data_IF_873061442892
#
_entry.id   IF_873061442892
#
_cell.length_a   1.000
_cell.length_b   1.000
_cell.length_c   1.000
_cell.angle_alpha   90.00
_cell.angle_beta   90.00
_cell.angle_gamma   90.00
#
_symmetry.space_group_name_H-M   'P 1'
#
loop_
_entity.id
_entity.type
_entity.pdbx_description
1 polymer ?
#
# COMPACT_ATOMS: atom_id res chain seq x y z
N UNK A 1 10.80 6.72 25.35
CA UNK A 1 11.22 6.37 23.80
C UNK A 1 10.66 5.14 22.68
N UNK A 2 10.49 3.71 23.81
CA UNK A 2 9.92 2.93 22.93
C UNK A 2 8.46 2.92 22.42
N UNK A 3 7.95 3.80 23.04
CA UNK A 3 6.48 3.95 23.02
C UNK A 3 5.97 4.83 21.99
N UNK A 4 6.35 5.73 21.53
CA UNK A 4 6.83 6.91 20.55
C UNK A 4 7.46 5.93 19.16
N UNK A 5 8.42 4.86 19.12
CA UNK A 5 8.86 4.39 17.86
C UNK A 5 7.20 3.02 17.75
N UNK A 6 6.60 3.03 18.91
CA UNK A 6 5.63 1.90 18.85
C UNK A 6 4.29 2.48 18.05
N UNK A 7 3.95 3.90 18.52
CA UNK A 7 2.98 4.70 17.52
C UNK A 7 3.41 4.99 15.89
N UNK A 8 4.65 4.64 15.43
CA UNK A 8 4.97 4.66 13.96
C UNK A 8 4.90 3.49 13.21
N UNK A 9 4.51 1.89 13.67
CA UNK A 9 4.40 0.86 13.15
C UNK A 9 4.93 0.26 12.41
N UNK A 10 6.41 0.20 12.85
CA UNK A 10 7.87 -0.21 12.06
C UNK A 10 7.26 -0.96 11.15
N UNK A 11 6.64 -2.44 11.37
CA UNK A 11 6.14 -3.66 10.46
C UNK A 11 5.69 -2.63 9.13
N UNK A 12 4.86 -1.49 9.05
CA UNK A 12 4.73 -1.11 7.87
C UNK A 12 5.53 -0.73 7.03
N UNK A 13 6.69 -0.21 7.05
CA UNK A 13 7.45 0.33 6.75
C UNK A 13 8.04 -0.58 5.74
N UNK A 14 8.50 -2.22 6.11
CA UNK A 14 8.65 -2.87 5.34
C UNK A 14 7.99 -2.96 3.55
N UNK A 15 6.84 -2.80 3.77
CA UNK A 15 5.54 -2.26 2.61
C UNK A 15 6.56 -1.48 1.76
N UNK A 16 6.75 -0.12 2.20
CA UNK A 16 7.34 1.02 1.60
C UNK A 16 8.53 0.56 1.11
N UNK A 17 9.67 0.13 1.65
CA UNK A 17 10.47 -0.58 1.11
C UNK A 17 10.23 -1.03 -0.40
N UNK A 18 9.92 -2.24 -0.23
CA UNK A 18 9.21 -3.13 -1.23
C UNK A 18 8.68 -2.78 -2.58
N UNK A 19 7.81 -1.48 -2.52
CA UNK A 19 6.85 -1.47 -3.11
C UNK A 19 7.76 -0.13 -4.22
N UNK A 20 8.65 1.06 -2.92
CA UNK A 20 9.07 2.62 -3.41
C UNK A 20 10.43 1.97 -4.27
N UNK A 21 10.88 0.96 -3.79
CA UNK A 21 12.27 0.97 -4.43
C UNK A 21 12.01 0.44 -6.10
N UNK A 22 11.04 -0.68 -6.21
CA UNK A 22 11.20 -0.95 -8.07
C UNK A 22 10.50 -0.25 -8.54
N UNK A 23 9.81 0.79 -7.78
CA UNK A 23 9.28 1.59 -8.52
C UNK A 23 10.09 3.09 -9.00
N UNK A 24 11.13 3.24 -7.91
CA UNK A 24 12.07 4.14 -8.16
C UNK A 24 12.93 3.80 -9.68
N UNK A 25 13.60 2.15 -9.81
CA UNK A 25 14.30 1.24 -10.56
C UNK A 25 13.22 1.53 -11.89
N UNK A 26 12.04 1.21 -11.66
CA UNK A 26 11.38 1.31 -13.00
C UNK A 26 11.21 2.67 -13.67
N UNK A 27 10.78 3.39 -12.89
CA UNK A 27 10.65 5.33 -13.47
C UNK A 27 12.24 5.93 -14.12
N UNK A 28 13.41 5.11 -13.52
CA UNK A 28 14.73 5.53 -14.05
C UNK A 28 15.21 4.56 -15.57
N UNK A 29 14.59 3.12 -15.56
CA UNK A 29 14.96 2.51 -16.47
C UNK A 29 16.37 2.01 -16.24
N UNK A 30 16.75 1.81 -15.24
CA UNK A 30 18.17 1.23 -14.52
C UNK A 30 18.75 1.57 -13.32
N UNK A 31 19.84 1.82 -12.98
CA UNK A 31 20.05 1.79 -11.89
C UNK A 31 20.02 3.65 -11.40
N UNK A 32 19.10 3.39 -10.06
CA UNK A 32 18.98 4.43 -9.49
C UNK A 32 20.18 5.28 -8.42
N UNK A 33 20.13 6.77 -8.38
CA UNK A 33 21.17 7.38 -7.41
C UNK A 33 20.76 6.63 -6.12
N UNK A 34 21.38 5.92 -5.17
CA UNK A 34 21.81 5.01 -3.76
C UNK A 34 21.15 6.83 -3.01
N UNK A 35 21.75 7.54 -3.11
CA UNK A 35 21.27 8.74 -1.80
C UNK A 35 19.73 9.14 -2.34
N UNK A 36 19.29 9.27 -3.58
CA UNK A 36 18.10 9.48 -3.92
C UNK A 36 16.98 8.41 -3.32
N UNK A 37 17.27 7.08 -3.29
CA UNK A 37 17.02 6.08 -2.81
C UNK A 37 16.79 6.23 -1.14
N UNK A 38 17.53 6.56 -0.56
CA UNK A 38 17.96 6.65 0.70
C UNK A 38 16.87 8.32 1.62
N UNK A 39 17.29 9.24 0.44
CA UNK A 39 16.58 10.41 0.76
C UNK A 39 14.66 10.13 0.48
N UNK A 40 14.38 9.63 -0.65
CA UNK A 40 12.93 9.11 -0.64
C UNK A 40 12.13 7.88 0.57
N UNK A 41 12.97 7.07 1.09
CA UNK A 41 12.80 6.12 2.03
C UNK A 41 12.54 6.74 2.82
N UNK A 42 13.26 7.93 3.88
CA UNK A 42 13.20 8.52 4.89
C UNK A 42 12.31 8.99 4.80
N UNK A 43 12.05 10.14 3.78
CA UNK A 43 11.01 10.82 3.69
C UNK A 43 9.18 9.89 3.53
N UNK A 44 9.58 8.67 3.18
CA UNK A 44 8.66 7.67 3.34
C UNK A 44 7.97 7.46 4.73
N UNK A 45 9.27 6.81 5.23
CA UNK A 45 9.18 6.63 6.96
C UNK A 45 8.83 7.46 7.66
N UNK A 46 9.25 8.72 7.61
CA UNK A 46 8.53 10.08 8.61
C UNK A 46 6.95 9.94 7.98
N UNK A 47 6.83 10.28 6.74
CA UNK A 47 5.08 9.84 6.58
C UNK A 47 4.41 8.97 6.97
N UNK A 48 4.81 7.51 6.61
CA UNK A 48 4.11 6.75 7.73
C UNK A 48 3.83 6.47 8.54
N UNK A 49 4.95 6.93 9.81
CA UNK A 49 5.40 7.43 11.11
C UNK A 49 3.96 8.46 11.88
N UNK A 50 4.25 9.36 10.64
CA UNK A 50 3.05 11.03 11.15
C UNK A 50 1.74 10.44 11.17
N UNK A 51 1.59 9.54 9.86
CA UNK A 51 0.59 8.82 9.46
C UNK A 51 -0.40 7.84 10.60
N UNK A 52 0.64 6.59 10.96
CA UNK A 52 0.14 5.68 11.88
C UNK A 52 -0.05 6.60 13.42
N UNK A 53 1.04 7.41 13.96
CA UNK A 53 0.40 8.08 15.02
C UNK A 53 -0.47 8.86 15.26
N UNK A 54 -0.80 9.45 14.01
CA UNK A 54 -2.06 10.38 14.10
C UNK A 54 -3.38 9.44 13.71
N UNK A 55 -3.02 8.52 13.52
CA UNK A 55 -3.90 7.11 12.95
C UNK A 55 -4.50 6.71 15.06
N UNK A 56 -3.43 6.18 15.36
CA UNK A 56 -3.48 6.24 16.75
C UNK A 56 -4.55 6.89 17.11
N UNK A 57 -3.75 8.49 17.67
CA UNK A 57 -4.30 9.17 18.34
C UNK A 57 -6.14 9.46 17.83
N UNK A 58 -6.62 8.98 16.72
CA UNK A 58 -7.82 9.53 16.30
C UNK A 58 -8.71 8.04 16.29
N UNK A 59 -8.34 6.65 16.99
CA UNK A 59 -8.68 5.43 17.20
C UNK A 59 -8.72 5.22 18.60
N UNK A 60 -8.00 5.91 19.12
CA UNK A 60 -7.72 5.57 20.24
C UNK A 60 -8.91 4.68 21.28
N UNK A 61 -10.12 5.20 21.12
CA UNK A 61 -10.92 4.61 21.55
C UNK A 61 -11.10 2.99 21.19
N UNK A 62 -11.55 3.03 20.08
CA UNK A 62 -11.84 1.76 19.30
C UNK A 62 -10.69 0.59 19.66
N UNK A 63 -9.51 1.18 19.48
CA UNK A 63 -8.51 -0.08 19.93
C UNK A 63 -8.45 -0.09 21.79
N UNK A 64 -8.96 0.18 22.15
CA UNK A 64 -8.80 0.08 23.92
C UNK A 64 -10.25 -0.72 23.97
N UNK A 65 -11.36 -1.45 22.83
CA UNK A 65 -12.44 -2.48 22.91
C UNK A 65 -11.59 -3.75 22.42
N UNK A 66 -10.59 -3.74 21.19
CA UNK A 66 -10.34 -4.39 20.09
C UNK A 66 -9.23 -5.39 20.72
N UNK A 67 -9.80 -6.63 20.82
CA UNK A 67 -8.55 -7.54 21.30
C UNK A 67 -6.98 -6.92 20.73
N UNK A 68 -7.45 -7.11 19.50
CA UNK A 68 -6.12 -7.13 18.57
C UNK A 68 -5.23 -5.67 18.90
N UNK A 69 -5.66 -4.67 19.09
CA UNK A 69 -5.17 -3.33 19.30
C UNK A 69 -4.76 -2.97 20.93
N UNK A 70 -5.79 -3.46 21.75
CA UNK A 70 -6.02 -3.09 23.11
C UNK A 70 -4.17 -2.80 23.55
N UNK A 71 -2.74 -3.21 22.97
CA UNK A 71 -1.67 -3.04 23.51
C UNK A 71 -1.06 -1.68 23.11
N UNK A 72 -1.63 -0.90 22.01
CA UNK A 72 -1.24 0.28 21.69
C UNK A 72 -0.68 1.25 22.56
N UNK A 73 0.19 2.23 22.32
CA UNK A 73 0.81 2.88 23.06
C UNK A 73 -0.74 4.03 23.91
N UNK A 74 -1.36 4.69 23.11
CA UNK A 74 -2.53 5.05 23.14
C UNK A 74 -3.54 4.34 23.71
N UNK A 75 -4.25 3.10 23.15
CA UNK A 75 -4.74 2.26 24.15
C UNK A 75 -4.32 1.42 25.66
N UNK A 76 -3.55 1.67 26.34
CA UNK A 76 -2.62 1.58 27.41
C UNK A 76 -2.34 2.52 27.89
N UNK A 77 -2.69 3.87 27.88
CA UNK A 77 -2.40 5.20 27.94
C UNK A 77 -0.53 5.28 28.39
N UNK A 78 0.47 4.88 27.61
CA UNK A 78 1.75 4.69 27.82
C UNK A 78 1.97 6.38 27.05
N UNK A 79 1.53 7.18 26.59
CA UNK A 79 1.78 8.18 26.12
C UNK A 79 0.58 9.02 26.36
N UNK A 80 0.87 10.24 26.99
CA UNK A 80 -0.41 11.35 26.60
C UNK A 80 -0.93 11.59 24.91
N UNK A 81 -2.01 11.47 24.83
CA UNK A 81 -2.57 12.00 23.37
C UNK A 81 -2.22 13.21 22.93
N UNK A 82 -2.21 14.46 23.47
CA UNK A 82 -1.51 15.63 23.13
C UNK A 82 -0.04 15.56 22.64
N UNK A 83 0.88 14.57 23.42
CA UNK A 83 2.20 14.24 22.82
C UNK A 83 2.44 13.21 21.87
N UNK A 84 1.16 12.52 21.64
CA UNK A 84 1.44 11.68 20.28
C UNK A 84 0.87 12.59 19.23
N UNK A 85 -0.26 13.62 19.31
CA UNK A 85 -0.74 14.10 18.77
C UNK A 85 0.61 14.96 18.40
N UNK A 86 0.87 15.74 18.75
CA UNK A 86 2.44 16.96 18.22
C UNK A 86 3.67 15.71 17.91
N UNK A 87 3.94 14.49 17.87
CA UNK A 87 4.67 13.70 17.30
C UNK A 87 4.37 13.63 15.82
N UNK A 88 2.87 13.03 16.00
CA UNK A 88 2.77 13.01 14.72
C UNK A 88 2.55 13.92 13.30
N UNK A 89 2.24 15.19 13.99
CA UNK A 89 2.04 16.37 13.61
C UNK A 89 3.94 16.83 13.09
N UNK A 90 4.45 16.90 13.77
CA UNK A 90 6.24 16.82 13.61
C UNK A 90 6.36 15.79 12.50
N UNK A 91 6.44 14.69 12.76
CA UNK A 91 6.70 13.54 11.82
C UNK A 91 5.74 13.86 10.51
N UNK A 92 4.77 14.62 10.23
CA UNK A 92 4.31 15.11 9.21
C UNK A 92 4.93 16.24 8.04
N UNK A 93 5.00 17.43 8.99
CA UNK A 93 5.97 18.38 8.32
C UNK A 93 7.24 18.27 7.69
N UNK A 94 7.86 17.08 8.97
CA UNK A 94 9.47 16.96 8.72
C UNK A 94 9.22 16.19 7.31
N UNK A 95 8.35 14.96 7.28
CA UNK A 95 8.31 14.40 5.76
C UNK A 95 8.12 15.25 4.93
N UNK A 96 7.23 15.85 4.63
CA UNK A 96 6.83 17.38 3.62
C UNK A 96 8.30 17.91 3.07
N UNK A 97 8.87 18.33 4.36
CA UNK A 97 10.19 19.45 4.47
C UNK A 97 11.33 18.29 3.87
N UNK A 98 11.33 17.52 3.80
CA UNK A 98 12.26 16.44 3.34
C UNK A 98 12.51 16.07 2.18
N UNK A 99 11.29 15.26 2.13
CA UNK A 99 11.14 15.24 0.65
C UNK A 99 10.88 16.39 -0.43
N UNK A 100 10.59 17.57 -0.39
CA UNK A 100 10.64 18.66 -1.20
C UNK A 100 11.99 19.07 -0.77
N UNK A 101 12.75 19.15 0.14
CA UNK A 101 13.94 19.63 -0.30
C UNK A 101 15.18 18.29 -0.92
N UNK A 102 15.22 17.39 -0.37
CA UNK A 102 15.83 16.17 -1.40
C UNK A 102 15.50 15.37 -2.64
N UNK A 103 14.40 15.93 -2.98
CA UNK A 103 13.92 14.82 -3.92
C UNK A 103 12.71 16.14 -4.72
N UNK A 104 12.07 16.07 -5.00
CA UNK A 104 11.13 17.63 -5.26
C UNK A 104 9.84 17.71 -4.48
N UNK A 105 8.86 19.23 -5.03
CA UNK A 105 7.78 19.37 -4.35
C UNK A 105 6.81 18.19 -4.40
N UNK A 106 6.78 17.82 -5.73
CA UNK A 106 5.44 17.25 -6.05
C UNK A 106 5.79 15.45 -5.01
N UNK A 107 6.62 15.10 -4.43
CA UNK A 107 6.93 13.97 -3.89
C UNK A 107 6.19 14.66 -2.38
N UNK A 108 6.79 15.44 -2.19
CA UNK A 108 6.37 16.25 -0.69
C UNK A 108 5.19 16.29 -0.64
N UNK A 109 4.49 16.57 -1.23
CA UNK A 109 2.79 17.09 -1.43
C UNK A 109 2.05 15.77 -1.87
N UNK A 110 2.85 14.65 -2.43
CA UNK A 110 1.98 13.35 -2.49
C UNK A 110 1.90 12.75 -0.81
N UNK A 111 3.28 12.90 -0.31
CA UNK A 111 3.19 12.43 0.78
C UNK A 111 1.92 12.99 1.95
N UNK A 112 2.17 14.55 2.19
CA UNK A 112 1.06 14.99 2.46
C UNK A 112 0.08 14.84 2.56
N UNK A 113 -0.79 14.52 0.68
CA UNK A 113 -1.93 14.71 0.60
C UNK A 113 -2.36 12.92 0.52
N UNK A 114 -1.23 12.04 0.92
CA UNK A 114 -1.56 10.39 1.92
C UNK A 114 -1.73 10.62 3.10
N UNK A 115 -1.23 11.23 3.99
CA UNK A 115 -1.57 11.52 5.35
C UNK A 115 -2.76 11.94 5.57
N UNK A 116 -3.19 13.40 5.09
CA UNK A 116 -4.23 13.60 5.12
C UNK A 116 -5.54 12.97 4.49
N UNK A 117 -5.35 12.37 3.66
CA UNK A 117 -6.46 11.60 2.84
C UNK A 117 -6.66 10.14 4.13
N UNK A 118 -5.52 9.48 4.48
CA UNK A 118 -5.38 8.32 5.46
C UNK A 118 -6.19 8.85 6.64
N UNK A 119 -5.83 10.15 7.43
CA UNK A 119 -6.63 10.13 8.77
C UNK A 119 -7.68 10.55 8.46
N UNK A 120 -7.99 11.66 7.77
CA UNK A 120 -9.39 12.74 7.61
C UNK A 120 -10.30 11.93 6.89
N UNK A 121 -9.88 11.08 5.88
CA UNK A 121 -10.86 10.16 5.34
C UNK A 121 -10.84 9.02 5.57
N UNK A 122 -9.71 8.08 5.57
CA UNK A 122 -9.86 6.64 6.14
C UNK A 122 -10.41 6.44 7.11
N UNK A 123 -9.01 7.28 8.36
CA UNK A 123 -9.86 7.11 9.74
C UNK A 123 -10.48 7.40 10.37
N UNK A 124 -10.98 9.02 9.93
CA UNK A 124 -12.12 9.49 10.72
C UNK A 124 -13.51 8.74 9.91
N UNK A 125 -13.35 9.12 8.69
CA UNK A 125 -15.01 9.37 8.01
C UNK A 125 -15.15 7.25 7.75
N UNK A 126 -14.13 7.25 6.85
CA UNK A 126 -14.68 6.13 5.90
C UNK A 126 -14.74 4.73 7.09
N UNK A 127 -13.69 4.67 7.45
CA UNK A 127 -13.50 3.65 8.98
C UNK A 127 -14.18 2.64 9.69
N UNK A 128 -15.71 3.83 9.92
CA UNK A 128 -16.30 3.91 11.12
C UNK A 128 -18.13 3.61 9.98
N UNK A 129 -18.22 3.93 8.86
CA UNK A 129 -19.11 4.10 8.43
C UNK A 129 -19.60 3.21 6.86
N UNK A 130 -18.16 2.60 6.35
CA UNK A 130 -18.76 2.24 5.68
C UNK A 130 -17.73 0.36 5.35
N UNK A 131 -18.64 -0.34 5.26
CA UNK A 131 -17.61 -1.74 4.72
C UNK A 131 -17.07 -1.83 3.53
N UNK A 132 -16.78 -0.95 2.75
CA UNK A 132 -15.86 -1.00 1.66
C UNK A 132 -14.79 0.34 1.88
N UNK A 133 -14.37 0.29 4.03
CA UNK A 133 -13.43 0.98 4.05
C UNK A 133 -12.43 0.52 3.81
N UNK A 134 -11.43 -0.82 3.09
CA UNK A 134 -10.69 -1.42 3.18
C UNK A 134 -10.21 -0.79 2.27
N UNK A 135 -11.21 -0.99 1.29
CA UNK A 135 -11.35 -0.68 -0.38
C UNK A 135 -10.47 0.98 -0.68
N UNK A 136 -11.73 1.99 -0.50
CA UNK A 136 -10.61 3.28 -0.09
C UNK A 136 -9.38 3.84 0.50
N UNK A 137 -9.54 2.64 1.74
CA UNK A 137 -8.24 3.11 2.82
C UNK A 137 -7.22 2.72 2.27
N UNK A 138 -7.10 1.24 1.48
CA UNK A 138 -5.93 1.12 0.60
C UNK A 138 -5.27 1.95 -0.38
N UNK A 139 -5.64 3.20 -0.73
CA UNK A 139 -5.25 4.28 -1.54
C UNK A 139 -4.16 4.42 -0.85
N UNK A 140 -3.84 5.32 0.23
CA UNK A 140 -2.71 5.24 1.38
C UNK A 140 -1.67 4.58 0.89
N UNK A 141 -2.04 2.95 1.29
CA UNK A 141 -0.95 2.06 1.09
C UNK A 141 -0.20 2.44 -0.28
N UNK A 142 -1.01 2.64 -1.48
CA UNK A 142 -0.64 2.88 -2.96
C UNK A 142 0.35 3.73 -2.68
N UNK A 143 0.45 4.55 -2.07
CA UNK A 143 1.06 6.21 -2.59
C UNK A 143 2.73 6.04 -2.27
N UNK A 144 3.14 4.92 -1.55
CA UNK A 144 5.07 4.43 -1.87
C UNK A 144 5.23 4.46 -3.38
N UNK A 145 4.33 3.92 -4.21
CA UNK A 145 5.01 3.83 -5.79
C UNK A 145 4.75 4.89 -6.37
N UNK A 146 3.72 5.70 -6.24
CA UNK A 146 3.80 7.23 -7.05
C UNK A 146 4.92 8.17 -5.91
N UNK A 147 5.02 8.09 -5.12
CA UNK A 147 6.30 9.11 -4.68
C UNK A 147 7.70 8.54 -4.86
N UNK A 148 7.73 7.38 -4.68
CA UNK A 148 9.10 6.87 -5.42
C UNK A 148 9.36 7.35 -7.15
N UNK A 149 8.29 6.73 -7.85
CA UNK A 149 8.43 7.21 -8.75
C UNK A 149 8.45 8.71 -9.34
N UNK A 150 7.75 9.71 -8.29
CA UNK A 150 7.62 10.98 -8.47
C UNK A 150 9.47 11.25 -8.04
N UNK A 151 9.63 11.55 -7.19
CA UNK A 151 10.91 11.39 -7.14
C UNK A 151 12.21 11.01 -7.93
N UNK A 152 11.89 10.24 -9.05
CA UNK A 152 12.86 10.22 -9.62
C UNK A 152 12.37 11.14 -10.78
N UNK A 153 11.08 11.02 -11.26
CA UNK A 153 11.09 12.09 -12.81
C UNK A 153 10.45 13.05 -12.22
N UNK A 154 10.19 13.62 -11.07
CA UNK A 154 9.48 14.84 -10.78
C UNK A 154 7.77 14.90 -11.24
N UNK A 155 7.26 13.58 -12.44
CA UNK A 155 5.97 13.37 -12.48
C UNK A 155 5.07 12.28 -12.26
N UNK A 156 3.81 11.75 -12.78
CA UNK A 156 3.20 10.97 -12.74
C UNK A 156 2.85 10.58 -13.84
N UNK A 157 3.15 9.11 -14.15
CA UNK A 157 3.26 8.69 -15.40
C UNK A 157 1.78 7.30 -15.50
N UNK A 158 2.15 6.84 -16.67
CA UNK A 158 1.04 5.69 -16.27
C UNK A 158 1.07 4.42 -15.98
N UNK A 159 2.80 3.83 -15.84
CA UNK A 159 3.36 2.34 -14.97
C UNK A 159 3.22 3.00 -13.59
N UNK A 160 2.95 3.85 -12.96
CA UNK A 160 2.74 4.47 -11.62
C UNK A 160 1.16 4.17 -10.68
N UNK A 161 0.56 4.69 -11.89
CA UNK A 161 -0.85 4.25 -11.78
C UNK A 161 -1.42 2.56 -11.72
N UNK A 162 -0.45 1.94 -13.01
CA UNK A 162 -0.73 0.94 -12.67
C UNK A 162 -0.19 -0.05 -11.70
N UNK A 163 0.72 0.37 -10.81
CA UNK A 163 1.61 0.06 -9.86
C UNK A 163 0.76 0.38 -8.60
N UNK A 164 -0.08 1.28 -8.29
CA UNK A 164 -0.73 1.92 -8.03
C UNK A 164 -2.13 0.72 -7.77
N UNK A 165 -2.94 0.88 -8.70
CA UNK A 165 -3.39 -0.13 -9.10
C UNK A 165 -3.59 -1.59 -8.37
N UNK A 166 -2.19 -2.06 -8.97
CA UNK A 166 -1.83 -3.71 -8.30
C UNK A 166 -1.95 -3.20 -6.73
N UNK A 167 -1.48 -2.54 -5.89
CA UNK A 167 -1.36 -2.68 -4.67
C UNK A 167 -3.16 -2.23 -4.00
N UNK A 168 -3.52 -1.60 -4.85
CA UNK A 168 -4.94 -0.57 -4.40
C UNK A 168 -6.18 -2.40 -4.92
N UNK A 169 -5.95 -3.10 -5.49
CA UNK A 169 -6.61 -3.98 -5.75
C UNK A 169 -6.12 -5.15 -4.72
N UNK A 170 -4.89 -5.52 -4.60
CA UNK A 170 -4.61 -6.46 -3.75
C UNK A 170 -4.83 -6.31 -2.50
N UNK A 171 -5.03 -4.86 -1.62
CA UNK A 171 -5.35 -4.90 -0.02
C UNK A 171 -6.31 -5.38 0.12
N UNK A 172 -7.70 -5.28 -0.68
CA UNK A 172 -8.85 -6.04 -0.34
C UNK A 172 -8.33 -7.36 0.23
N UNK A 173 -8.13 -8.13 -1.07
CA UNK A 173 -7.93 -9.72 -0.75
C UNK A 173 -7.55 -9.70 0.67
N UNK A 174 -5.93 -8.92 0.76
CA UNK A 174 -5.00 -9.40 2.00
C UNK A 174 -5.68 -8.73 3.13
N UNK A 175 -6.88 -8.11 3.09
CA UNK A 175 -6.94 -7.66 4.46
C UNK A 175 -8.11 -7.90 4.95
N UNK A 176 -9.10 -8.29 4.27
CA UNK A 176 -10.32 -9.17 4.58
C UNK A 176 -9.96 -10.45 4.54
N UNK A 177 -9.27 -11.14 4.06
CA UNK A 177 -8.29 -12.44 4.82
C UNK A 177 -8.07 -12.59 5.93
N UNK A 178 -7.30 -11.33 6.41
CA UNK A 178 -7.28 -11.45 8.20
C UNK A 178 -8.44 -11.36 9.13
N UNK A 179 -8.91 -10.31 8.24
CA UNK A 179 -9.63 -9.54 9.10
C UNK A 179 -11.50 -11.10 9.01
N UNK A 180 -11.43 -12.08 8.18
CA UNK A 180 -12.22 -13.17 8.44
C UNK A 180 -11.81 -13.63 9.82
N UNK A 181 -10.83 -13.34 10.31
CA UNK A 181 -10.15 -14.43 12.08
C UNK A 181 -10.84 -13.51 12.87
N UNK A 182 -10.92 -12.05 12.75
CA UNK A 182 -11.02 -10.77 13.75
C UNK A 182 -12.17 -10.53 13.95
N UNK A 183 -13.49 -11.31 13.24
CA UNK A 183 -14.88 -10.26 12.60
C UNK A 183 -15.22 -10.35 13.88
N UNK A 184 -15.40 -10.82 15.06
CA UNK A 184 -16.09 -10.40 16.16
C UNK A 184 -15.27 -9.31 17.03
N UNK A 185 -14.33 -9.41 17.06
CA UNK A 185 -13.30 -8.26 17.76
C UNK A 185 -13.92 -6.70 16.55
N UNK A 186 -14.39 -6.62 15.42
CA UNK A 186 -14.41 -5.52 14.83
C UNK A 186 -15.71 -5.49 14.90
N UNK A 187 -16.89 -6.55 14.91
CA UNK A 187 -18.72 -6.20 15.44
C UNK A 187 -18.51 -5.52 16.96
N UNK A 188 -17.16 -6.27 17.98
CA UNK A 188 -17.34 -5.69 19.29
C UNK A 188 -17.00 -4.24 19.59
N UNK A 189 -16.35 -3.89 18.37
CA UNK A 189 -15.67 -2.25 17.88
C UNK A 189 -16.44 -1.59 17.36
N UNK A 190 -17.59 -2.14 16.80
CA UNK A 190 -18.47 -1.28 16.26
C UNK A 190 -18.34 -1.16 14.80
N UNK A 191 -17.11 -1.57 14.01
CA UNK A 191 -16.41 -0.87 13.06
C UNK A 191 -17.05 -1.85 12.20
N UNK A 192 -17.64 -1.43 10.70
CA UNK A 192 -18.33 -2.20 9.89
C UNK A 192 -17.29 -3.13 8.82
N UNK A 193 -16.21 -3.68 9.17
CA UNK A 193 -15.60 -4.59 8.43
C UNK A 193 -16.15 -5.63 7.64
N UNK A 194 -16.00 -5.61 6.24
CA UNK A 194 -16.84 -6.81 5.67
C UNK A 194 -17.03 -7.91 6.25
N UNK A 195 -15.85 -8.74 7.17
CA UNK A 195 -16.37 -9.71 7.23
C UNK A 195 -16.54 -9.66 8.88
N UNK A 196 -17.41 -8.65 8.98
CA UNK A 196 -18.22 -8.30 10.09
C UNK A 196 -19.63 -8.41 10.07
N UNK A 197 -20.41 -7.64 8.56
CA UNK A 197 -21.50 -7.43 8.58
C UNK A 197 -22.22 -8.09 6.99
N UNK A 198 -21.15 -8.98 6.38
CA UNK A 198 -21.65 -9.73 5.83
C UNK A 198 -21.01 -11.60 5.85
N UNK A 199 -21.98 -11.79 4.68
CA UNK A 199 -21.50 -13.39 5.02
C UNK A 199 -20.22 -13.82 4.06
N UNK A 200 -19.65 -15.30 4.51
CA UNK A 200 -18.53 -15.55 4.23
C UNK A 200 -17.98 -16.06 2.37
N UNK A 201 -19.62 -16.40 2.51
CA UNK A 201 -20.03 -16.35 0.86
C UNK A 201 -19.28 -15.04 0.41
N UNK A 202 -19.97 -14.19 0.86
CA UNK A 202 -19.94 -12.98 -0.21
C UNK A 202 -18.77 -12.31 0.57
N UNK A 203 -17.99 -12.32 1.81
CA UNK A 203 -16.51 -11.98 1.68
C UNK A 203 -15.97 -12.63 0.81
N UNK A 204 -16.01 -14.11 0.44
CA UNK A 204 -14.58 -15.07 -0.46
C UNK A 204 -15.01 -14.48 -2.35
N UNK A 205 -16.10 -14.21 -2.42
CA UNK A 205 -16.19 -13.86 -3.43
C UNK A 205 -16.00 -12.12 -3.91
N UNK A 206 -15.95 -11.54 -3.12
CA UNK A 206 -15.45 -10.09 -2.93
C UNK A 206 -13.66 -10.40 -3.13
N UNK A 207 -13.08 -11.06 -2.39
CA UNK A 207 -11.80 -11.71 -2.21
C UNK A 207 -10.98 -12.02 -3.64
N UNK A 208 -12.40 -12.60 -4.75
CA UNK A 208 -11.68 -13.51 -6.01
C UNK A 208 -12.17 -12.09 -6.53
N UNK A 209 -12.91 -11.68 -6.65
CA UNK A 209 -13.16 -10.80 -7.89
C UNK A 209 -11.74 -9.69 -7.48
N UNK A 210 -11.33 -8.64 -6.34
CA UNK A 210 -10.00 -8.04 -6.13
C UNK A 210 -9.05 -8.94 -6.95
N UNK A 211 -8.70 -10.03 -6.35
CA UNK A 211 -7.76 -10.67 -6.98
C UNK A 211 -7.77 -11.24 -8.35
N UNK A 212 -8.51 -11.18 -8.78
CA UNK A 212 -8.55 -10.97 -10.53
C UNK A 212 -7.88 -9.72 -11.03
N UNK A 213 -8.92 -8.40 -10.03
CA UNK A 213 -8.41 -7.47 -10.39
C UNK A 213 -6.82 -7.23 -10.18
N UNK A 214 -6.34 -7.37 -9.50
CA UNK A 214 -4.96 -7.53 -8.99
C UNK A 214 -4.28 -8.18 -9.89
N UNK A 215 -4.44 -9.59 -10.36
CA UNK A 215 -3.59 -9.99 -11.58
C UNK A 215 -3.55 -9.33 -12.78
N UNK A 216 -4.44 -8.71 -12.99
CA UNK A 216 -4.88 -8.16 -14.40
C UNK A 216 -3.94 -6.73 -14.43
N UNK A 217 -4.16 -5.91 -13.29
CA UNK A 217 -3.33 -4.64 -13.05
C UNK A 217 -1.96 -5.15 -13.55
N UNK A 218 -1.02 -6.65 -12.48
CA UNK A 218 0.28 -7.22 -12.63
C UNK A 218 0.73 -7.08 -14.07
N UNK A 219 -0.34 -7.82 -14.73
CA UNK A 219 -0.04 -8.09 -16.47
C UNK A 219 -0.53 -7.23 -17.25
N UNK A 220 -1.09 -5.75 -16.92
CA UNK A 220 -0.90 -4.89 -17.79
C UNK A 220 0.44 -3.87 -17.45
N UNK A 221 1.11 -4.38 -16.26
CA UNK A 221 2.58 -3.41 -16.00
C UNK A 221 3.38 -4.09 -16.96
N UNK A 222 2.94 -5.48 -17.59
CA UNK A 222 4.43 -6.41 -18.22
C UNK A 222 4.22 -5.27 -19.49
N UNK A 223 3.39 -4.76 -19.97
CA UNK A 223 3.79 -3.44 -21.26
C UNK A 223 4.76 -2.35 -21.06
N UNK A 224 5.16 -2.32 -19.82
CA UNK A 224 5.95 -1.05 -19.23
C UNK A 224 7.31 -1.95 -19.01
N UNK A 225 7.70 -2.96 -19.00
CA UNK A 225 8.53 -4.13 -18.45
C UNK A 225 9.05 -4.96 -19.49
N UNK A 226 9.94 -5.76 -19.01
CA UNK A 226 10.55 -6.92 -19.89
C UNK A 226 10.17 -8.28 -19.59
N UNK A 227 10.68 -9.03 -20.21
CA UNK A 227 10.00 -10.35 -20.14
C UNK A 227 10.36 -11.09 -18.81
N UNK A 228 11.48 -11.10 -17.76
CA UNK A 228 11.27 -11.10 -17.05
C UNK A 228 10.44 -11.34 -16.20
N UNK A 229 9.79 -9.79 -15.71
CA UNK A 229 8.44 -9.68 -15.19
C UNK A 229 7.32 -9.86 -15.42
N UNK A 230 7.41 -10.62 -17.18
CA UNK A 230 6.33 -10.91 -17.52
C UNK A 230 6.10 -12.50 -17.26
N UNK A 231 6.52 -12.95 -17.11
CA UNK A 231 6.97 -14.37 -16.42
C UNK A 231 6.33 -14.68 -15.28
N UNK A 232 7.37 -13.60 -14.65
CA UNK A 232 6.75 -13.90 -12.73
C UNK A 232 5.61 -13.37 -12.89
N UNK A 233 5.17 -12.39 -13.20
CA UNK A 233 3.67 -11.73 -13.59
C UNK A 233 2.78 -12.99 -13.82
N UNK A 234 3.02 -14.14 -14.70
CA UNK A 234 2.11 -14.74 -15.10
C UNK A 234 2.05 -16.11 -13.71
N UNK A 235 2.90 -16.66 -13.54
CA UNK A 235 3.50 -17.51 -12.40
C UNK A 235 2.44 -17.24 -11.15
N UNK A 236 3.02 -16.43 -10.83
CA UNK A 236 2.51 -15.49 -9.17
C UNK A 236 1.21 -15.09 -9.58
N UNK A 237 0.55 -14.89 -10.73
CA UNK A 237 -1.18 -14.52 -10.80
C UNK A 237 -1.76 -15.69 -10.95
N UNK A 238 -1.58 -16.98 -11.31
CA UNK A 238 -2.05 -18.30 -11.76
C UNK A 238 -2.38 -18.96 -10.41
N UNK A 239 -0.90 -18.80 -9.90
CA UNK A 239 -0.96 -19.10 -8.05
C UNK A 239 -1.91 -18.48 -7.50
N UNK A 240 -1.28 -17.37 -7.09
CA UNK A 240 -2.79 -16.02 -6.40
C UNK A 240 -4.21 -16.59 -6.52
N UNK A 241 -4.61 -16.75 -8.07
CA UNK A 241 -5.81 -16.75 -8.36
C UNK A 241 -5.89 -17.82 -7.71
N UNK A 242 -5.08 -19.46 -7.80
CA UNK A 242 -5.85 -20.69 -7.36
C UNK A 242 -5.96 -20.97 -6.12
N UNK A 243 -5.17 -19.76 -5.60
CA UNK A 243 -5.83 -20.04 -3.69
C UNK A 243 -6.79 -19.10 -3.54
N UNK A 244 -7.26 -18.04 -3.96
CA UNK A 244 -8.79 -17.29 -3.74
C UNK A 244 -9.53 -17.80 -4.49
N UNK A 245 -9.30 -18.54 -5.70
CA UNK A 245 -10.72 -19.89 -6.04
C UNK A 245 -11.28 -20.93 -5.26
N UNK A 246 -9.68 -21.62 -4.71
CA UNK A 246 -9.89 -22.62 -3.64
C UNK A 246 -10.72 -22.12 -2.40
N UNK A 247 -10.55 -20.56 -1.62
CA UNK A 247 -10.92 -20.19 -1.00
C UNK A 247 -12.25 -20.19 -0.72
N UNK A 248 -12.50 -19.44 -2.03
CA UNK A 248 -14.57 -19.47 -2.62
C UNK A 248 -14.86 -20.54 -2.75
N UNK A 249 -14.30 -21.48 -3.29
CA UNK A 249 -14.77 -23.13 -3.76
C UNK A 249 -15.12 -23.63 -2.48
N UNK A 250 -14.61 -23.57 -0.98
CA UNK A 250 -14.24 -24.73 -0.02
C UNK A 250 -15.51 -23.82 0.60
N UNK A 251 -15.52 -22.60 1.03
CA UNK A 251 -16.94 -21.39 1.72
C UNK A 251 -18.29 -22.28 0.84
N UNK A 252 -18.11 -21.94 -0.44
CA UNK A 252 -19.26 -22.77 -1.14
C UNK A 252 -19.84 -24.41 -1.20
N UNK A 253 -18.86 -24.89 -0.68
CA UNK A 253 -19.03 -26.39 -0.64
C UNK A 253 -19.28 -27.04 0.86
N UNK A 254 -19.45 -25.52 1.87
CA UNK A 254 -19.40 -25.48 3.49
C UNK A 254 -18.49 -26.30 4.02
N UNK A 255 -16.85 -26.49 3.75
CA UNK A 255 -15.98 -26.61 4.25
C UNK A 255 -15.17 -26.07 4.95
N UNK A 256 -14.62 -26.83 5.60
CA UNK A 256 -13.67 -25.64 6.77
C UNK A 256 -12.84 -24.78 6.17
N UNK A 257 -12.52 -24.08 5.99
CA UNK A 257 -11.19 -23.35 4.99
C UNK A 257 -10.60 -22.38 6.31
N UNK A 258 -9.01 -21.87 5.49
CA UNK A 258 -8.05 -21.05 6.11
C UNK A 258 -7.82 -19.94 5.35
N UNK A 259 -8.72 -18.88 5.76
CA UNK A 259 -8.34 -17.86 5.06
C UNK A 259 -6.64 -16.95 5.55
N UNK A 260 -6.36 -17.08 6.45
CA UNK A 260 -5.16 -16.92 7.43
C UNK A 260 -4.15 -17.18 5.93
N UNK A 261 -4.15 -18.56 5.63
CA UNK A 261 -3.16 -18.87 4.50
C UNK A 261 -3.68 -17.71 3.24
N UNK A 262 -4.51 -17.56 2.63
CA UNK A 262 -4.52 -16.64 1.37
C UNK A 262 -4.08 -15.14 2.11
N UNK A 263 -3.74 -14.82 3.06
CA UNK A 263 -3.45 -13.72 3.85
C UNK A 263 -1.96 -13.51 3.85
N UNK A 264 -1.21 -14.52 4.59
CA UNK A 264 0.06 -14.77 4.15
C UNK A 264 1.25 -14.83 2.83
N UNK A 265 0.14 -15.81 1.60
CA UNK A 265 0.37 -15.83 0.90
C UNK A 265 0.63 -14.57 -0.22
N UNK A 266 -0.72 -13.95 0.21
CA UNK A 266 -1.03 -12.51 -0.32
C UNK A 266 0.60 -11.43 -0.78
N UNK A 267 1.02 -11.61 1.04
CA UNK A 267 2.17 -11.06 0.83
C UNK A 267 2.98 -11.46 -0.14
N UNK A 268 3.89 -12.73 0.17
CA UNK A 268 4.52 -13.70 -0.91
C UNK A 268 4.24 -12.99 -2.19
N UNK A 269 3.49 -13.01 -2.73
CA UNK A 269 2.83 -12.77 -3.77
C UNK A 269 3.31 -11.26 -4.49
N UNK A 270 3.02 -10.38 -3.29
CA UNK A 270 3.10 -8.79 -3.32
C UNK A 270 4.99 -8.84 -3.76
N UNK A 271 5.59 -9.09 -2.69
CA UNK A 271 6.68 -9.09 -2.63
C UNK A 271 7.64 -10.00 -3.85
N UNK A 272 6.83 -10.72 -4.51
CA UNK A 272 7.47 -11.78 -5.64
C UNK A 272 7.45 -10.99 -7.09
N UNK A 273 6.49 -10.01 -7.15
CA UNK A 273 5.86 -9.16 -8.38
C UNK A 273 7.03 -8.18 -8.04
N UNK A 274 7.08 -7.49 -6.88
CA UNK A 274 7.62 -6.54 -6.82
C UNK A 274 9.23 -6.68 -7.03
N UNK A 275 10.08 -7.74 -6.36
CA UNK A 275 11.18 -8.13 -6.59
C UNK A 275 11.83 -8.33 -8.19
N UNK A 276 10.60 -9.10 -8.66
CA UNK A 276 10.82 -9.10 -10.41
C UNK A 276 11.01 -8.18 -10.61
N UNK A 277 10.04 -7.00 -10.48
CA UNK A 277 9.80 -5.97 -11.23
C UNK A 277 11.28 -5.14 -10.89
N UNK A 278 11.81 -5.20 -9.71
CA UNK A 278 12.93 -4.50 -9.24
C UNK A 278 14.38 -5.13 -10.13
N UNK A 279 14.48 -6.53 -10.41
CA UNK A 279 15.11 -7.20 -10.75
C UNK A 279 15.30 -6.80 -12.63
N UNK A 280 13.83 -6.75 -12.96
CA UNK A 280 13.87 -6.53 -14.59
C UNK A 280 14.35 -5.09 -14.81
N UNK A 281 13.89 -4.05 -13.86
CA UNK A 281 14.11 -2.94 -14.17
C UNK A 281 15.19 -2.19 -14.19
N UNK A 282 16.22 -3.30 -13.31
CA UNK A 282 17.97 -2.95 -12.71
C UNK A 282 18.76 -3.56 -13.94
N UNK A 283 18.27 -4.87 -14.26
CA UNK A 283 19.08 -5.73 -15.46
C UNK A 283 18.79 -4.60 -16.78
N UNK A 284 18.04 -4.06 -17.14
CA UNK A 284 17.82 -3.35 -18.49
C UNK A 284 17.40 -4.31 -19.34
N UNK A 285 16.44 -5.06 -19.12
CA UNK A 285 16.19 -6.24 -19.95
C UNK A 285 14.87 -5.76 -21.10
N UNK A 286 15.21 -5.87 -22.39
CA UNK A 286 14.18 -5.30 -23.73
C UNK A 286 13.18 -5.25 -23.36
N UNK A 287 12.16 -4.74 -23.59
CA UNK A 287 11.05 -4.29 -23.40
C UNK A 287 10.70 -5.04 -24.70
N UNK A 288 9.72 -5.27 -24.72
CA UNK A 288 9.54 -5.95 -26.35
C UNK A 288 9.43 -4.79 -27.32
N UNK A 289 10.58 -5.49 -28.04
CA UNK A 289 10.44 -4.73 -29.42
C UNK A 289 8.65 -3.76 -29.99
N UNK A 290 8.57 -3.07 -29.74
CA UNK A 290 7.65 -2.33 -30.39
C UNK A 290 6.80 -1.18 -29.87
N UNK A 291 7.26 -0.82 -28.38
CA UNK A 291 6.52 0.38 -28.14
C UNK A 291 8.08 1.41 -28.62
N UNK A 292 7.39 1.87 -29.63
CA UNK A 292 8.20 3.27 -30.18
C UNK A 292 7.69 4.48 -28.56
N UNK A 293 9.11 4.55 -28.04
CA UNK A 293 8.70 5.99 -26.86
C UNK A 293 8.35 7.09 -27.91
N UNK A 294 7.32 7.35 -27.56
CA UNK A 294 6.66 8.32 -27.87
C UNK A 294 7.02 9.31 -26.42
N UNK A 295 8.32 9.78 -27.04
CA UNK A 295 9.29 10.66 -26.62
C UNK A 295 7.77 12.43 -26.59
N UNK A 296 6.72 12.42 -25.67
CA UNK A 296 6.10 14.05 -26.15
C UNK A 296 7.22 14.89 -25.64
N UNK A 297 7.46 15.25 -26.47
CA UNK A 297 8.71 16.52 -27.38
C UNK A 297 7.90 17.68 -26.05
N UNK A 298 9.20 18.13 -25.35
CA UNK A 298 9.03 19.08 -24.04
C UNK A 298 8.33 20.46 -24.91
N UNK A 299 7.52 20.83 -24.03
CA UNK A 299 6.50 22.12 -24.33
C UNK A 299 7.88 23.24 -24.40
N UNK A 300 7.37 24.38 -25.77
CA UNK A 300 8.14 25.14 -26.37
C UNK A 300 7.87 25.99 -25.16
N UNK A 301 9.41 26.61 -24.63
CA UNK A 301 9.18 27.71 -23.68
C UNK A 301 8.63 29.10 -24.56
N UNK A 302 7.92 29.64 -23.48
CA UNK A 302 7.65 30.66 -24.39
C UNK A 302 8.67 31.82 -24.60
N UNK A 303 8.99 32.58 -25.77
CA UNK A 303 10.16 33.42 -25.64
C UNK A 303 9.31 35.11 -24.41
N UNK A 304 10.29 35.38 -23.82
CA UNK A 304 10.00 36.56 -23.18
C UNK A 304 9.91 37.89 -24.14
#
# INVERSE_FOLDING_TARGET
MLAYLALTKPRVIELLLVTAIPAMLLAQRGTVNPLLIVNTLIGGMLAAGGANALNCVADADIDKVMKRTARRPLARAAVPTRNALVFGLVLTAGSFLWLWWTTNLLSGLLALATIAFYVFIYTLLLKRRTSQNVVWGGAAGCMPVMIGWSAVTGTIQWPALVMFAIIFFWTPPHTWALAMRYKDDYKAAGVPMLPAVATERQVTKQILVYTWLTVLATLALALATGWLYAAVAVVAGVWFLAMAHQLYAGVRAGEPVKPLRLFLQSNNYLAVVFCALAIDSAIGLPXKAGTSSIVLAPWPMWPE
#
